data_IF_681258372744
#
_entry.id   IF_681258372744
#
_cell.length_a   1.000
_cell.length_b   1.000
_cell.length_c   1.000
_cell.angle_alpha   90.00
_cell.angle_beta   90.00
_cell.angle_gamma   90.00
#
_symmetry.space_group_name_H-M   'P 1'
#
loop_
_entity.id
_entity.type
_entity.pdbx_description
1 polymer ?
#
# COMPACT_ATOMS: atom_id res chain seq x y z
N UNK A 1 -4.33 -13.67 6.11
CA UNK A 1 -4.79 -12.52 5.00
C UNK A 1 -4.73 -11.22 5.76
N UNK A 2 -3.76 -10.09 5.57
CA UNK A 2 -3.63 -9.07 6.25
C UNK A 2 -2.77 -8.19 5.12
N UNK A 3 -3.92 -8.01 4.01
CA UNK A 3 -3.24 -6.65 3.23
C UNK A 3 -4.07 -5.43 4.20
N UNK A 4 -3.12 -5.09 4.65
CA UNK A 4 -3.11 -3.19 5.14
C UNK A 4 -3.05 -3.00 3.74
N UNK A 5 -4.16 -2.20 3.37
CA UNK A 5 -4.30 -1.20 2.50
C UNK A 5 -4.25 -0.12 3.39
N UNK A 6 -3.22 0.99 3.97
CA UNK A 6 -3.49 1.34 4.33
C UNK A 6 -3.73 2.54 3.44
N UNK A 7 -5.40 2.91 3.06
CA UNK A 7 -6.35 3.64 3.16
C UNK A 7 -5.76 4.73 4.36
N UNK A 8 -5.63 5.98 4.67
CA UNK A 8 -5.15 6.61 5.59
C UNK A 8 -6.11 6.82 6.32
N UNK A 9 -7.24 6.47 7.12
CA UNK A 9 -8.32 6.35 7.45
C UNK A 9 -8.52 6.29 8.91
N UNK A 10 -7.48 5.81 9.59
CA UNK A 10 -7.36 5.68 11.29
C UNK A 10 -5.72 5.35 11.00
N UNK A 11 -4.97 6.18 11.35
CA UNK A 11 -3.54 5.90 12.15
C UNK A 11 -3.54 6.81 13.42
N UNK A 12 -3.76 6.77 14.80
CA UNK A 12 -3.18 7.39 15.48
C UNK A 12 -2.16 6.60 16.14
N UNK A 13 -0.99 6.51 15.44
CA UNK A 13 0.34 5.66 16.32
C UNK A 13 1.98 5.92 15.67
N UNK A 14 3.23 6.33 16.19
CA UNK A 14 4.01 7.11 15.45
C UNK A 14 4.27 5.53 14.51
N UNK A 15 4.80 5.93 13.26
CA UNK A 15 4.72 4.80 12.05
C UNK A 15 6.16 5.13 11.49
N UNK A 16 7.50 4.14 12.19
CA UNK A 16 8.05 3.44 11.78
C UNK A 16 7.33 2.43 11.35
N UNK A 17 6.72 1.88 10.08
CA UNK A 17 5.96 1.15 9.18
C UNK A 17 7.24 0.50 8.04
N UNK A 18 7.58 -0.68 9.08
CA UNK A 18 8.58 -1.47 8.30
C UNK A 18 7.95 -2.29 6.93
N UNK A 19 8.47 -1.66 6.08
CA UNK A 19 7.63 -2.67 4.47
C UNK A 19 8.32 -3.28 3.66
N UNK A 20 8.54 -4.67 3.21
CA UNK A 20 9.41 -4.96 2.58
C UNK A 20 9.29 -4.42 0.91
N UNK A 21 8.29 -3.96 0.86
CA UNK A 21 8.10 -3.29 -0.90
C UNK A 21 7.31 -1.90 -0.67
N UNK A 22 8.08 -1.27 -1.38
CA UNK A 22 7.24 -0.06 -1.06
C UNK A 22 7.36 0.74 -2.81
N UNK A 23 5.94 1.08 -3.12
CA UNK A 23 5.38 1.53 -4.18
C UNK A 23 4.61 2.55 -4.29
N UNK A 24 5.46 3.49 -5.34
CA UNK A 24 4.71 5.18 -5.53
C UNK A 24 3.88 5.31 -6.77
N UNK A 25 2.52 5.71 -6.93
CA UNK A 25 2.05 5.62 -7.58
C UNK A 25 1.15 4.33 -7.87
N UNK A 26 -0.11 4.99 -7.48
CA UNK A 26 -1.41 4.00 -7.64
C UNK A 26 -1.87 3.86 -8.91
N UNK A 27 -2.07 4.53 -10.04
CA UNK A 27 -2.23 3.63 -11.00
C UNK A 27 -2.62 2.08 -11.18
N UNK A 28 -3.43 1.63 -12.88
CA UNK A 28 -3.42 0.18 -12.63
C UNK A 28 -2.27 -0.26 -12.62
N UNK A 29 -0.87 -0.24 -12.96
CA UNK A 29 0.37 -0.89 -12.82
C UNK A 29 0.43 -0.94 -11.24
N UNK A 30 0.79 -0.14 -10.61
CA UNK A 30 1.10 -0.01 -9.39
C UNK A 30 -0.14 -0.37 -8.33
N UNK A 31 -1.15 -0.42 -8.43
CA UNK A 31 -2.55 -1.32 -8.03
C UNK A 31 -2.31 -2.59 -8.22
N UNK A 32 -2.01 -2.75 -9.57
CA UNK A 32 -1.67 -4.18 -9.62
C UNK A 32 -0.45 -4.99 -8.80
N UNK A 33 0.29 -4.12 -8.85
CA UNK A 33 1.96 -4.35 -8.35
C UNK A 33 1.71 -4.81 -6.44
N UNK A 34 0.65 -3.69 -6.25
CA UNK A 34 0.47 -3.45 -4.79
C UNK A 34 -0.53 -5.16 -3.95
N UNK A 35 -1.30 -5.06 -5.06
CA UNK A 35 -2.18 -5.83 -4.88
C UNK A 35 -1.33 -7.44 -4.94
N UNK A 36 -0.95 -8.16 -6.05
CA UNK A 36 -0.19 -8.73 -6.06
C UNK A 36 1.26 -9.41 -5.15
N UNK A 37 2.19 -8.44 -4.63
CA UNK A 37 2.85 -8.40 -3.53
C UNK A 37 2.14 -8.92 -2.32
N UNK A 38 1.08 -8.17 -1.93
CA UNK A 38 0.48 -8.50 -1.51
C UNK A 38 0.23 -9.75 -1.24
N UNK A 39 -0.79 -10.49 -2.15
CA UNK A 39 -0.90 -11.67 -2.31
C UNK A 39 -0.18 -12.61 -1.72
N UNK A 40 1.31 -12.12 -2.08
CA UNK A 40 2.37 -12.99 -1.73
C UNK A 40 2.78 -12.76 -0.54
N UNK A 41 2.24 -12.10 0.27
CA UNK A 41 2.43 -12.34 2.04
C UNK A 41 3.38 -11.29 2.17
N UNK A 42 3.68 -10.41 1.33
CA UNK A 42 4.91 -9.26 1.59
C UNK A 42 4.33 -7.79 2.30
N UNK A 43 4.68 -7.10 2.88
CA UNK A 43 4.37 -6.35 3.50
C UNK A 43 4.56 -4.78 2.81
N UNK A 44 2.90 -4.44 1.94
CA UNK A 44 3.24 -3.24 1.18
C UNK A 44 2.73 -1.98 1.47
N UNK A 45 4.04 -0.68 1.29
CA UNK A 45 3.10 0.19 1.35
C UNK A 45 3.30 0.98 -0.34
N UNK A 46 1.68 1.33 -0.57
CA UNK A 46 1.40 2.56 -1.59
C UNK A 46 1.52 3.60 -1.49
N UNK A 47 2.18 4.52 -2.05
CA UNK A 47 1.72 5.93 -2.05
C UNK A 47 1.32 6.25 -3.35
N UNK A 48 0.10 7.11 -3.18
CA UNK A 48 -0.49 7.77 -4.39
C UNK A 48 -0.92 9.07 -4.16
N UNK A 49 -0.48 10.05 -4.93
CA UNK A 49 -0.57 11.57 -4.82
C UNK A 49 -2.12 12.21 -4.75
N UNK A 50 -3.03 11.43 -5.88
CA UNK A 50 -4.52 11.30 -5.37
C UNK A 50 -5.21 10.73 -4.60
N UNK A 51 -6.53 11.17 -4.47
CA UNK A 51 -6.79 10.29 -3.41
C UNK A 51 -7.67 9.31 -4.21
N UNK A 52 -7.78 8.85 -5.52
CA UNK A 52 -8.51 7.89 -6.22
C UNK A 52 -7.38 7.28 -6.91
N UNK A 53 -7.87 5.89 -7.17
CA UNK A 53 -7.06 4.27 -7.54
C UNK A 53 -7.22 4.49 -9.22
N UNK A 54 -6.32 5.08 -9.82
CA UNK A 54 -6.64 4.83 -11.26
C UNK A 54 -5.86 6.02 -11.91
#
# INVERSE_FOLDING_TARGET
MKCSIIFPTCMNKKAQDRCDILIIGGGPAGASAALKAAQEGAKVILIEQKEEIG
#
